data_IF_464112916982
#
_entry.id   IF_464112916982
#
_cell.length_a   1.000
_cell.length_b   1.000
_cell.length_c   1.000
_cell.angle_alpha   90.00
_cell.angle_beta   90.00
_cell.angle_gamma   90.00
#
_symmetry.space_group_name_H-M   'P 1'
#
loop_
_entity.id
_entity.type
_entity.pdbx_description
1 polymer ?
#
# COMPACT_ATOMS: atom_id res chain seq x y z
N UNK A 1 9.61 -0.59 -9.24
CA UNK A 1 9.00 -0.58 -8.35
C UNK A 1 8.69 -2.03 -7.00
N UNK A 2 9.33 -1.78 -6.39
CA UNK A 2 9.63 -2.61 -5.05
C UNK A 2 8.21 -3.83 -5.01
N UNK A 3 8.40 -5.08 -4.49
CA UNK A 3 7.93 -5.26 -3.86
C UNK A 3 7.39 -4.97 -2.51
N UNK A 4 8.25 -4.11 -1.72
CA UNK A 4 8.17 -3.44 -0.34
C UNK A 4 7.81 -2.72 -0.66
N UNK A 5 7.50 -1.91 -2.18
CA UNK A 5 7.32 -0.81 -2.07
C UNK A 5 5.72 -0.47 -2.49
N UNK A 6 5.65 -1.57 -2.74
CA UNK A 6 3.65 -1.93 -3.18
C UNK A 6 3.47 -2.47 -1.56
N UNK A 7 3.70 -3.76 -0.58
CA UNK A 7 3.38 -3.61 0.97
C UNK A 7 3.49 -2.24 1.37
N UNK A 8 4.40 -1.27 1.55
CA UNK A 8 4.34 -0.20 2.33
C UNK A 8 3.17 0.76 1.79
N UNK A 9 2.71 1.11 0.37
CA UNK A 9 1.93 1.37 -0.08
C UNK A 9 0.48 1.05 0.02
N UNK A 10 0.34 0.06 0.31
CA UNK A 10 -0.96 -0.85 0.48
C UNK A 10 -1.24 -0.68 2.50
N UNK A 11 -0.48 -1.00 2.94
CA UNK A 11 -0.02 -0.46 4.41
C UNK A 11 -0.88 0.82 4.68
N UNK A 12 -0.02 1.80 3.85
CA UNK A 12 -0.49 2.97 4.02
C UNK A 12 -1.71 3.46 3.60
N UNK A 13 -2.31 2.84 2.49
CA UNK A 13 -3.47 3.22 1.48
C UNK A 13 -4.62 2.54 2.93
N UNK A 14 -4.41 1.68 3.43
CA UNK A 14 -5.82 1.15 4.00
C UNK A 14 -5.51 1.33 5.93
N UNK A 15 -4.58 1.83 5.94
CA UNK A 15 -3.98 2.62 7.72
C UNK A 15 -3.76 0.84 8.27
N UNK A 16 -3.18 0.01 7.76
CA UNK A 16 -2.74 -1.27 8.61
C UNK A 16 -2.25 -1.38 9.50
N UNK A 17 -2.25 -1.53 10.79
CA UNK A 17 -1.07 -1.69 11.99
C UNK A 17 -0.28 -2.96 11.52
N UNK A 18 0.45 -3.14 12.48
CA UNK A 18 1.18 -4.62 12.23
C UNK A 18 0.67 -5.59 12.89
N UNK A 19 -0.23 -5.79 13.72
CA UNK A 19 -1.73 -6.49 13.82
C UNK A 19 -2.39 -7.29 12.49
N UNK A 20 -2.53 -6.27 12.19
CA UNK A 20 -3.94 -6.10 10.55
C UNK A 20 -2.39 -6.78 9.44
N UNK A 21 -1.35 -6.43 9.16
CA UNK A 21 -0.48 -6.81 8.58
C UNK A 21 -0.11 -7.98 8.89
N UNK A 22 0.40 -8.87 9.74
CA UNK A 22 0.96 -10.59 10.57
C UNK A 22 -0.92 -11.03 9.94
N UNK A 23 -2.19 -10.46 10.35
CA UNK A 23 -3.09 -11.34 10.09
C UNK A 23 -3.62 -11.69 8.75
N UNK A 24 -3.08 -10.43 8.08
CA UNK A 24 -3.02 -10.72 6.46
C UNK A 24 -2.45 -11.76 5.89
N UNK A 25 -1.38 -12.24 6.29
CA UNK A 25 -0.44 -13.32 5.78
C UNK A 25 -1.35 -14.98 6.52
N UNK A 26 -1.54 -14.78 7.75
CA UNK A 26 -2.09 -15.91 8.06
C UNK A 26 -3.42 -16.09 7.86
N UNK A 27 -4.63 -14.90 7.21
CA UNK A 27 -5.69 -15.73 6.52
C UNK A 27 -5.22 -16.25 4.99
N UNK A 28 -3.86 -16.32 4.54
CA UNK A 28 -3.48 -16.97 3.82
C UNK A 28 -2.89 -18.20 4.06
N UNK A 29 -2.64 -18.46 5.40
CA UNK A 29 -2.32 -19.80 6.01
C UNK A 29 -0.45 -19.90 5.75
N UNK A 30 -0.29 -18.60 6.10
CA UNK A 30 1.80 -18.16 6.26
C UNK A 30 1.53 -17.48 7.95
N UNK A 31 2.40 -17.76 8.44
CA UNK A 31 2.51 -17.18 10.12
C UNK A 31 3.81 -16.48 9.63
N UNK A 32 3.88 -15.34 9.97
CA UNK A 32 5.09 -14.08 9.82
C UNK A 32 4.79 -13.44 10.74
N UNK A 33 6.38 -13.11 11.81
CA UNK A 33 6.90 -12.33 13.05
C UNK A 33 6.24 -10.79 12.98
N UNK A 34 6.00 -10.00 13.63
CA UNK A 34 6.27 -8.87 13.68
C UNK A 34 7.38 -8.24 13.38
N UNK A 35 8.88 -8.54 13.52
CA UNK A 35 10.20 -8.05 13.17
C UNK A 35 10.36 -8.64 11.92
N UNK A 36 9.43 -8.94 11.39
CA UNK A 36 9.84 -9.55 9.47
C UNK A 36 9.21 -8.56 8.79
N UNK A 37 7.92 -8.46 9.71
CA UNK A 37 7.07 -7.36 9.04
C UNK A 37 7.14 -5.87 8.87
N UNK A 38 7.88 -5.66 10.11
CA UNK A 38 8.92 -4.36 10.23
C UNK A 38 9.84 -4.08 9.26
N UNK A 39 10.86 -5.14 9.32
CA UNK A 39 12.08 -5.54 7.73
C UNK A 39 11.80 -4.88 6.90
N UNK A 40 10.82 -5.68 6.26
CA UNK A 40 10.10 -5.34 4.93
C UNK A 40 9.90 -3.93 4.51
N UNK A 41 9.02 -3.07 5.95
CA UNK A 41 8.84 -1.77 5.88
C UNK A 41 9.72 -0.87 5.92
N UNK A 42 10.92 -1.43 6.37
CA UNK A 42 12.02 -0.41 6.22
C UNK A 42 12.28 0.25 5.26
N UNK A 43 12.99 1.39 4.98
CA UNK A 43 13.94 2.04 3.73
C UNK A 43 15.22 0.98 3.31
N UNK A 44 15.48 1.10 2.44
CA UNK A 44 16.70 0.36 1.65
C UNK A 44 17.91 0.68 2.11
N UNK A 45 17.85 1.87 2.94
CA UNK A 45 19.50 2.58 3.86
C UNK A 45 19.32 1.83 4.99
N UNK A 46 17.76 0.73 5.71
CA UNK A 46 18.52 0.80 6.80
C UNK A 46 18.66 -0.27 7.10
N UNK A 47 19.82 -1.13 7.96
CA UNK A 47 20.55 -1.82 8.12
C UNK A 47 19.98 -3.04 8.76
N UNK A 48 18.89 -2.98 8.85
CA UNK A 48 17.87 -4.45 9.12
C UNK A 48 16.40 -4.51 8.17
N UNK A 49 16.92 -3.82 7.07
CA UNK A 49 16.41 -3.99 5.56
C UNK A 49 16.00 -5.26 5.10
N UNK A 50 15.12 -5.83 4.74
CA UNK A 50 14.90 -7.15 4.67
C UNK A 50 13.83 -6.84 2.80
N UNK A 51 14.82 -7.94 1.64
CA UNK A 51 13.42 -7.83 0.49
C UNK A 51 12.42 -8.27 0.95
N UNK A 52 11.10 -8.14 0.24
CA UNK A 52 9.96 -8.57 0.40
C UNK A 52 9.91 -9.90 -1.33
N UNK A 53 9.78 -10.87 -0.58
CA UNK A 53 9.85 -11.96 -1.66
C UNK A 53 9.35 -12.06 -2.66
N UNK A 54 8.91 -11.72 -3.78
CA UNK A 54 7.50 -12.37 -4.61
C UNK A 54 6.63 -13.16 -4.32
N UNK A 55 6.98 -14.56 -3.81
CA UNK A 55 6.36 -15.16 -2.84
C UNK A 55 5.68 -14.68 -1.42
N UNK A 56 6.46 -13.79 -0.83
CA UNK A 56 5.49 -13.06 0.55
C UNK A 56 4.84 -11.96 0.12
N UNK A 57 5.02 -11.16 -0.90
CA UNK A 57 4.29 -10.52 -1.76
C UNK A 57 2.85 -11.19 -2.04
N UNK A 58 3.08 -12.46 -2.72
CA UNK A 58 1.71 -12.93 -3.25
C UNK A 58 0.92 -13.43 -2.37
N UNK A 59 1.24 -14.32 -1.26
CA UNK A 59 0.44 -14.75 -0.02
C UNK A 59 0.27 -13.57 0.64
N UNK A 60 0.45 -12.28 0.96
CA UNK A 60 0.35 -11.10 0.99
C UNK A 60 -1.46 -10.82 0.74
N UNK A 61 -1.27 -10.29 -0.74
CA UNK A 61 -1.83 -9.82 -1.83
C UNK A 61 -3.42 -11.55 -1.74
N UNK A 62 -3.50 -12.64 -1.54
CA UNK A 62 -4.26 -13.53 -1.25
C UNK A 62 -4.45 -13.68 -0.24
N UNK A 63 -4.15 -12.73 0.94
CA UNK A 63 -4.96 -12.62 2.60
C UNK A 63 -5.51 -11.67 2.40
N UNK A 64 -4.94 -10.46 1.68
CA UNK A 64 -5.46 -9.02 1.73
C UNK A 64 -7.10 -9.51 0.79
N UNK A 65 -7.29 -10.27 -0.31
CA UNK A 65 -8.09 -11.11 -1.21
C UNK A 65 -9.19 -11.81 0.21
N UNK A 66 -8.38 -12.50 1.04
CA UNK A 66 -9.18 -13.52 1.46
C UNK A 66 -9.81 -12.29 2.96
N UNK A 67 -9.27 -10.93 4.00
CA UNK A 67 -9.48 -10.34 4.11
C UNK A 67 -10.92 -9.86 3.71
N UNK A 68 -11.23 -9.19 2.81
CA UNK A 68 -11.90 -8.40 1.92
C UNK A 68 -12.82 -9.21 1.19
N UNK A 69 -12.88 -10.06 0.82
CA UNK A 69 -13.44 -10.73 -0.16
C UNK A 69 -14.17 -12.03 0.63
N UNK A 70 -13.78 -12.67 1.82
CA UNK A 70 -13.77 -13.82 2.32
C UNK A 70 -13.00 -15.05 1.67
N UNK A 71 -12.65 -15.54 2.30
CA UNK A 71 -12.15 -17.17 1.94
C UNK A 71 -13.24 -17.62 1.21
N UNK A 72 -12.84 -18.15 -0.41
CA UNK A 72 -13.31 -19.04 -1.02
C UNK A 72 -13.30 -20.70 -0.95
N UNK A 73 -14.64 -21.40 -0.88
CA UNK A 73 -15.07 -22.54 -0.48
C UNK A 73 -13.99 -23.22 -1.41
N UNK A 74 -13.82 -23.88 -0.77
CA UNK A 74 -12.51 -25.27 -1.87
C UNK A 74 -11.13 -24.89 -1.70
N UNK A 75 -10.45 -25.14 -2.66
CA UNK A 75 -8.56 -25.27 -2.76
C UNK A 75 -8.58 -23.41 -2.84
N UNK A 76 -7.39 -23.26 -1.66
CA UNK A 76 -6.98 -22.19 -1.60
C UNK A 76 -6.04 -21.65 -3.42
N UNK A 77 -6.04 -20.25 -3.53
CA UNK A 77 -4.97 -20.10 -5.15
C UNK A 77 -3.69 -20.25 -3.94
N UNK A 78 -2.74 -20.94 -4.93
CA UNK A 78 -1.40 -21.05 -4.37
C UNK A 78 -0.81 -19.78 -4.24
N UNK A 79 0.37 -19.70 -3.89
CA UNK A 79 1.07 -18.27 -4.03
C UNK A 79 1.68 -18.30 -5.42
N UNK A 80 1.84 -16.71 -5.84
CA UNK A 80 3.06 -17.19 -7.20
C UNK A 80 4.47 -17.33 -6.67
N UNK A 81 5.05 -17.97 -7.67
CA UNK A 81 6.52 -18.03 -7.46
C UNK A 81 7.47 -16.72 -8.10
N UNK A 82 6.51 -16.02 -9.17
CA UNK A 82 7.11 -14.84 -9.67
C UNK A 82 5.69 -13.77 -9.60
N UNK A 83 6.30 -12.66 -9.08
CA UNK A 83 4.67 -11.93 -9.33
C UNK A 83 5.31 -11.07 -10.35
N UNK A 84 4.22 -10.17 -11.61
CA UNK A 84 4.36 -9.03 -12.21
C UNK A 84 3.37 -8.66 -11.82
N UNK A 85 3.66 -6.79 -12.23
CA UNK A 85 2.42 -6.12 -11.96
C UNK A 85 1.12 -6.24 -12.51
N UNK A 86 0.95 -7.23 -13.33
CA UNK A 86 -0.17 -7.37 -14.24
C UNK A 86 -0.75 -8.45 -12.95
N UNK A 87 -0.58 -9.59 -12.25
CA UNK A 87 -1.13 -10.32 -11.25
C UNK A 87 -1.20 -9.53 -10.00
N UNK A 88 0.13 -8.26 -9.80
CA UNK A 88 -0.60 -7.62 -8.60
C UNK A 88 -1.78 -6.76 -8.87
N UNK A 89 -1.86 -6.24 -9.69
CA UNK A 89 -3.05 -5.40 -10.44
C UNK A 89 -4.39 -6.09 -10.04
N UNK A 90 -4.11 -7.73 -10.88
CA UNK A 90 -5.21 -8.62 -10.62
C UNK A 90 -5.88 -8.61 -9.27
N UNK A 91 -4.82 -9.16 -8.50
CA UNK A 91 -5.15 -9.53 -7.34
C UNK A 91 -5.70 -8.31 -6.18
N UNK A 92 -5.58 -6.90 -6.67
CA UNK A 92 -5.83 -5.75 -6.03
C UNK A 92 -7.25 -5.01 -6.63
N UNK A 93 -7.49 -5.46 -7.94
CA UNK A 93 -8.63 -5.63 -8.45
C UNK A 93 -9.98 -6.41 -7.86
N UNK A 94 -9.07 -7.83 -7.67
CA UNK A 94 -10.22 -9.14 -7.07
C UNK A 94 -10.42 -8.46 -5.39
N UNK A 95 -9.78 -8.09 -4.77
CA UNK A 95 -9.71 -7.86 -3.56
C UNK A 95 -10.46 -6.69 -2.98
N UNK A 96 -10.37 -5.75 -3.90
CA UNK A 96 -11.37 -4.37 -3.92
C UNK A 96 -12.65 -4.59 -4.51
N UNK A 97 -12.82 -5.44 -5.45
CA UNK A 97 -14.12 -5.75 -6.32
C UNK A 97 -14.41 -5.07 -7.40
N UNK A 98 -13.25 -4.36 -7.92
CA UNK A 98 -13.38 -3.10 -8.56
C UNK A 98 -14.04 -3.48 -9.81
N UNK A 99 -14.36 -2.52 -10.45
CA UNK A 99 -15.20 -3.06 -11.89
C UNK A 99 -13.94 -2.38 -13.13
N UNK A 100 -14.11 -2.01 -14.51
CA UNK A 100 -13.19 -1.09 -14.81
C UNK A 100 -13.57 0.13 -14.58
N UNK A 101 -14.66 0.63 -14.87
CA UNK A 101 -15.00 1.99 -14.30
C UNK A 101 -14.16 2.77 -13.14
N UNK A 102 -14.41 1.97 -12.17
CA UNK A 102 -14.50 2.57 -10.83
C UNK A 102 -12.36 2.57 -11.08
N UNK A 103 -11.82 1.47 -11.55
CA UNK A 103 -10.08 1.54 -11.78
C UNK A 103 -9.95 2.78 -12.73
N UNK A 104 -10.34 3.10 -13.69
CA UNK A 104 -10.58 4.46 -14.55
C UNK A 104 -10.17 5.03 -13.69
N UNK A 105 -11.32 5.56 -12.59
CA UNK A 105 -11.65 6.62 -12.28
C UNK A 105 -10.88 6.84 -10.75
N UNK A 106 -10.01 5.84 -10.66
CA UNK A 106 -8.85 5.84 -9.54
C UNK A 106 -7.70 6.26 -10.04
N UNK A 107 -7.47 5.84 -11.40
CA UNK A 107 -6.36 6.45 -12.35
C UNK A 107 -6.41 7.64 -12.69
N UNK A 108 -7.62 8.08 -13.41
CA UNK A 108 -7.72 9.60 -13.29
C UNK A 108 -7.31 11.00 -12.18
N UNK A 109 -7.58 10.27 -10.69
CA UNK A 109 -7.65 11.03 -9.70
C UNK A 109 -5.72 11.33 -9.83
N UNK A 110 -4.86 9.98 -10.56
CA UNK A 110 -3.83 10.16 -10.43
C UNK A 110 -3.07 10.85 -11.34
N UNK A 111 -3.98 11.58 -11.99
CA UNK A 111 -3.69 12.36 -13.36
C UNK A 111 -3.30 11.21 -14.71
N UNK A 112 -3.60 10.01 -14.42
CA UNK A 112 -3.02 8.69 -15.03
C UNK A 112 -4.30 8.53 -16.32
N UNK A 113 -4.36 8.69 -17.18
CA UNK A 113 -5.60 8.71 -18.50
C UNK A 113 -4.82 7.36 -18.96
N UNK A 114 -6.30 6.32 -19.08
CA UNK A 114 -5.88 5.18 -19.56
C UNK A 114 -7.40 4.62 -20.35
N UNK A 115 -7.81 3.97 -21.26
CA UNK A 115 -8.94 3.65 -21.84
C UNK A 115 -9.47 2.44 -21.07
N UNK A 116 -10.63 2.10 -21.75
CA UNK A 116 -11.29 0.68 -21.47
C UNK A 116 -10.35 0.03 -22.03
N UNK A 117 -10.38 -0.10 -23.11
CA UNK A 117 -9.59 -1.28 -24.21
C UNK A 117 -8.09 -1.12 -23.64
N UNK A 118 -7.39 -0.40 -22.98
CA UNK A 118 -5.96 -0.41 -22.23
C UNK A 118 -5.66 -0.90 -20.95
N UNK A 119 -6.85 -1.06 -20.10
CA UNK A 119 -7.11 -1.49 -19.28
C UNK A 119 -7.54 -2.88 -19.18
N UNK A 120 -7.99 -3.60 -20.33
CA UNK A 120 -8.78 -5.23 -20.49
C UNK A 120 -7.46 -5.38 -20.66
N UNK A 121 -6.73 -4.93 -21.35
CA UNK A 121 -5.16 -5.89 -22.12
C UNK A 121 -4.53 -6.47 -21.17
N UNK A 122 -4.59 -5.83 -19.86
CA UNK A 122 -3.36 -5.90 -18.52
C UNK A 122 -3.87 -7.40 -17.57
N UNK A 123 -5.22 -7.78 -18.01
CA UNK A 123 -5.78 -8.73 -17.31
C UNK A 123 -6.29 -10.16 -18.57
N UNK A 124 -5.84 -9.47 -19.81
CA UNK A 124 -5.21 -10.90 -20.17
C UNK A 124 -4.12 -11.98 -20.21
N UNK A 125 -4.57 -13.04 -20.63
CA UNK A 125 -3.42 -14.08 -20.48
C UNK A 125 -1.98 -13.37 -21.25
N UNK A 126 -1.18 -14.36 -20.90
CA UNK A 126 0.11 -13.57 -21.29
C UNK A 126 0.52 -14.12 -23.01
N UNK A 127 -0.05 -14.89 -22.90
CA UNK A 127 -0.43 -15.50 -24.69
C UNK A 127 -1.16 -14.79 -25.60
N UNK A 128 -1.72 -13.99 -25.40
CA UNK A 128 -2.82 -13.44 -25.97
C UNK A 128 -2.14 -12.67 -26.92
N UNK A 129 -2.73 -12.32 -28.29
CA UNK A 129 -2.34 -11.67 -28.96
C UNK A 129 -2.19 -9.46 -28.13
N UNK A 130 -3.64 -9.63 -27.33
CA UNK A 130 -3.77 -8.26 -27.66
C UNK A 130 -3.75 -8.15 -25.47
N UNK A 131 -2.83 -8.98 -25.52
CA UNK A 131 -1.73 -8.74 -23.86
C UNK A 131 -1.15 -7.76 -23.61
N UNK A 132 -1.24 -6.76 -22.56
CA UNK A 132 -0.38 -5.65 -22.89
C UNK A 132 0.50 -6.26 -20.87
N UNK A 133 1.97 -5.92 -21.25
CA UNK A 133 2.36 -5.91 -19.74
C UNK A 133 2.61 -4.67 -19.18
N UNK A 134 1.35 -4.68 -17.65
CA UNK A 134 1.72 -3.57 -16.85
C UNK A 134 3.13 -2.95 -16.26
N UNK A 135 3.50 -1.63 -17.02
CA UNK A 135 4.62 -1.23 -16.53
C UNK A 135 4.48 -0.57 -15.34
N UNK A 136 5.60 -0.23 -14.54
CA UNK A 136 5.72 -0.15 -12.75
C UNK A 136 4.88 1.55 -13.05
N UNK A 137 5.13 2.08 -14.10
CA UNK A 137 4.73 3.35 -13.63
C UNK A 137 2.88 3.48 -13.76
N UNK A 138 2.27 2.53 -14.37
CA UNK A 138 0.66 2.31 -14.48
C UNK A 138 0.27 1.80 -13.10
N UNK A 139 1.24 0.75 -12.54
CA UNK A 139 1.23 0.50 -11.03
C UNK A 139 0.94 1.42 -10.34
N UNK A 140 2.07 1.93 -10.43
CA UNK A 140 2.59 3.49 -9.37
C UNK A 140 1.07 4.55 -9.35
N UNK A 141 0.74 4.90 -10.23
CA UNK A 141 -0.33 5.17 -10.77
C UNK A 141 -1.59 4.86 -10.19
N UNK A 142 -1.82 3.83 -10.03
CA UNK A 142 -2.99 3.26 -9.40
C UNK A 142 -2.78 2.74 -8.23
N UNK A 143 -1.83 3.07 -7.57
CA UNK A 143 -1.47 2.64 -6.08
C UNK A 143 -1.90 4.85 -5.63
N UNK A 144 -1.40 5.38 -6.05
CA UNK A 144 -1.15 6.74 -5.83
C UNK A 144 -2.81 7.13 -5.77
N UNK A 145 -3.53 6.72 -6.79
CA UNK A 145 -5.07 6.92 -7.03
C UNK A 145 -5.76 6.24 -5.82
N UNK A 146 -5.29 4.96 -5.35
CA UNK A 146 -6.35 4.07 -4.45
C UNK A 146 -6.18 5.24 -2.97
N UNK A 147 -4.56 5.48 -2.94
CA UNK A 147 -4.41 6.19 -1.47
C UNK A 147 -5.31 7.59 -1.78
N UNK A 148 -5.30 8.32 -2.57
CA UNK A 148 -6.05 9.62 -3.26
C UNK A 148 -7.59 8.94 -2.66
N UNK A 149 -8.26 7.76 -3.12
CA UNK A 149 -9.42 7.39 -2.95
C UNK A 149 -10.13 7.03 -1.63
N UNK A 150 -8.60 5.59 -1.08
CA UNK A 150 -9.21 5.11 0.60
C UNK A 150 -8.56 6.11 1.91
N UNK A 151 -7.57 7.50 1.55
CA UNK A 151 -7.26 8.07 2.26
C UNK A 151 -7.44 9.28 1.82
N UNK A 152 -9.10 9.92 2.52
CA UNK A 152 -9.43 11.31 2.46
C UNK A 152 -9.13 11.89 3.75
N UNK A 153 -8.54 12.69 3.71
CA UNK A 153 -8.03 13.63 4.97
C UNK A 153 -7.15 12.99 6.18
N UNK A 154 -5.88 12.90 6.03
CA UNK A 154 -5.04 13.24 7.23
C UNK A 154 -3.70 13.96 7.10
N UNK A 155 -3.30 13.93 5.89
CA UNK A 155 -2.14 14.62 5.64
C UNK A 155 -2.02 15.60 4.72
N UNK A 156 -2.82 16.76 4.66
CA UNK A 156 -2.84 18.68 4.37
C UNK A 156 -2.31 19.21 4.67
N UNK A 157 -0.48 18.82 5.12
CA UNK A 157 0.31 19.94 5.72
C UNK A 157 1.47 19.30 5.28
N UNK A 158 2.76 19.74 4.79
CA UNK A 158 3.57 19.86 4.61
C UNK A 158 4.76 18.94 3.51
N UNK A 159 4.28 19.43 2.40
CA UNK A 159 5.67 19.57 1.39
C UNK A 159 5.38 21.41 0.52
N UNK A 160 6.03 22.19 1.21
CA UNK A 160 6.32 23.70 0.76
C UNK A 160 7.83 23.08 0.53
N UNK A 161 8.50 23.22 -0.51
CA UNK A 161 9.55 23.00 -0.55
C UNK A 161 10.69 24.22 -0.06
N UNK A 162 11.46 23.59 0.99
CA UNK A 162 12.53 24.80 1.54
C UNK A 162 13.35 24.60 0.88
N UNK A 163 13.78 25.67 -0.44
CA UNK A 163 14.75 26.25 -0.79
C UNK A 163 16.03 26.84 -0.32
N UNK A 164 16.74 25.75 0.19
CA UNK A 164 18.02 26.43 0.72
C UNK A 164 19.09 27.11 -0.23
N UNK A 165 18.69 28.69 0.16
CA UNK A 165 19.91 29.44 -0.33
C UNK A 165 20.84 30.24 0.84
N UNK A 166 22.21 29.83 0.37
CA UNK A 166 23.08 30.25 1.27
C UNK A 166 23.32 31.59 2.47
N UNK A 167 23.63 32.21 3.34
CA UNK A 167 24.15 32.98 3.67
C UNK A 167 24.35 32.41 5.01
N UNK A 168 25.84 32.48 5.32
CA UNK A 168 26.11 32.60 7.45
C UNK A 168 27.26 33.97 7.17
N UNK A 169 27.35 34.10 8.63
CA UNK A 169 26.97 34.38 9.63
C UNK A 169 26.90 35.38 10.17
N UNK A 170 26.88 36.22 11.35
CA UNK A 170 27.30 36.70 12.91
C UNK A 170 26.54 36.51 13.86
N UNK A 171 27.55 36.33 14.75
CA UNK A 171 27.64 36.58 16.45
C UNK A 171 26.15 35.83 17.56
N UNK A 172 26.33 35.33 18.07
CA UNK A 172 25.82 34.40 19.49
C UNK A 172 25.91 35.84 20.53
N UNK A 173 25.18 35.20 21.81
CA UNK A 173 25.31 34.51 22.46
C UNK A 173 24.25 33.82 23.61
N UNK A 174 23.73 32.93 23.60
CA UNK A 174 23.90 32.03 25.12
C UNK A 174 22.53 32.66 26.29
N UNK A 175 21.75 32.13 26.39
CA UNK A 175 20.87 31.73 27.90
C UNK A 175 20.09 30.52 27.86
N UNK A 176 20.39 30.07 29.05
CA UNK A 176 20.12 28.51 29.61
C UNK A 176 18.68 28.64 30.45
N UNK A 177 17.42 27.92 30.47
CA UNK A 177 16.70 27.56 31.40
C UNK A 177 15.55 26.41 31.21
N UNK A 178 15.81 25.46 31.90
CA UNK A 178 15.16 24.28 32.18
C UNK A 178 13.74 24.41 32.86
N UNK A 179 12.93 23.75 32.59
CA UNK A 179 11.39 23.68 32.75
C UNK A 179 11.22 22.56 32.38
N UNK A 180 10.77 21.04 33.14
CA UNK A 180 10.21 20.50 33.36
C UNK A 180 8.59 20.05 32.74
N UNK A 181 7.68 18.95 32.84
CA UNK A 181 6.91 18.39 33.61
C UNK A 181 5.52 17.74 32.51
N UNK A 182 5.17 16.75 32.64
CA UNK A 182 3.56 16.55 32.47
C UNK A 182 3.67 15.43 31.32
N UNK A 183 3.53 14.13 31.37
CA UNK A 183 2.49 13.23 30.81
C UNK A 183 0.98 13.66 30.66
N UNK A 184 0.55 12.98 29.68
CA UNK A 184 -1.05 12.84 29.36
C UNK A 184 -1.46 11.42 28.64
N UNK A 185 -1.66 10.71 28.83
CA UNK A 185 -2.45 9.22 28.28
C UNK A 185 -3.60 9.68 27.86
N UNK A 186 -3.98 9.45 26.86
CA UNK A 186 -4.94 9.79 25.89
C UNK A 186 -5.15 8.21 25.21
N UNK A 187 -5.72 7.29 25.53
CA UNK A 187 -6.42 6.21 24.56
C UNK A 187 -7.08 7.25 23.60
N UNK A 188 -7.11 6.68 22.03
CA UNK A 188 -8.79 6.53 21.36
C UNK A 188 -8.82 5.31 20.82
N UNK A 189 -10.31 4.90 21.80
CA UNK A 189 -11.38 3.67 20.84
C UNK A 189 -11.00 4.07 19.91
N UNK A 190 -11.01 2.55 18.93
CA UNK A 190 -11.31 2.24 17.40
C UNK A 190 -12.63 1.59 17.34
N UNK A 191 -13.61 1.93 17.64
CA UNK A 191 -15.02 1.39 17.18
C UNK A 191 -15.30 1.98 15.69
N UNK A 192 -16.04 1.42 14.93
CA UNK A 192 -16.98 1.44 13.83
C UNK A 192 -16.97 2.34 12.58
N UNK A 193 -15.97 1.79 11.67
CA UNK A 193 -16.42 2.22 9.94
C UNK A 193 -16.24 0.77 9.53
N UNK A 194 -16.94 0.17 9.81
CA UNK A 194 -17.62 -1.05 8.35
C UNK A 194 -18.56 -1.08 8.56
N UNK A 195 -19.72 -0.63 8.49
CA UNK A 195 -21.14 -1.02 7.68
C UNK A 195 -21.38 0.11 6.65
N UNK A 196 -20.71 -0.65 5.69
CA UNK A 196 -21.71 0.05 4.63
C UNK A 196 -22.95 -1.35 3.95
N UNK A 197 -23.67 -0.87 3.82
CA UNK A 197 -25.13 -1.96 3.99
C UNK A 197 -25.07 -2.70 2.57
N UNK A 198 -25.08 -3.94 2.21
CA UNK A 198 -25.44 -4.68 1.36
C UNK A 198 -26.66 -4.60 0.81
N UNK A 199 -27.75 -4.46 -0.68
CA UNK A 199 -28.51 -4.22 -0.42
C UNK A 199 -29.18 -5.88 -0.21
#
# INVERSE_FOLDING_TARGET
MTNNDVLRRIRYTFNFNDKTMIQLFAEAGHTVTREQVSDWLKKDDDPAYQDCSDVELAIFLNGLINLKRGKREGPQPEPEQRLSNNIIFMKLKIALNLQADEILEIMNRSDFRLSKHELSAFFRKSSHKHFRKCQDQVLRHFLKGLQATYRTDTDSSDDQEHQVDATTPDLAPVETTSTQTAAATVEPEVESVWRRKKP
#
